data_IF_822389044935
#
_entry.id   IF_822389044935
#
_cell.length_a   1.000
_cell.length_b   1.000
_cell.length_c   1.000
_cell.angle_alpha   90.00
_cell.angle_beta   90.00
_cell.angle_gamma   90.00
#
_symmetry.space_group_name_H-M   'P 1'
#
loop_
_entity.id
_entity.type
_entity.pdbx_description
1 polymer ?
#
# COMPACT_ATOMS: atom_id res chain seq x y z
N UNK A 1 22.49 -19.61 22.71
CA UNK A 1 23.73 -18.37 22.98
C UNK A 1 23.77 -19.26 21.21
N UNK A 2 23.17 -18.28 19.98
CA UNK A 2 23.60 -17.08 19.34
C UNK A 2 22.21 -15.97 19.47
N UNK A 3 22.08 -15.62 20.66
CA UNK A 3 21.09 -14.52 20.54
C UNK A 3 21.32 -12.83 20.33
N UNK A 4 22.48 -12.90 19.38
CA UNK A 4 23.69 -11.62 19.71
C UNK A 4 23.80 -10.69 18.09
N UNK A 5 23.27 -11.83 16.91
CA UNK A 5 24.03 -11.78 15.65
C UNK A 5 23.52 -11.58 14.43
N UNK A 6 22.20 -11.50 14.25
CA UNK A 6 21.08 -11.24 12.72
C UNK A 6 20.56 -9.77 13.49
N UNK A 7 21.17 -8.82 14.48
CA UNK A 7 20.72 -7.37 14.58
C UNK A 7 21.46 -6.55 13.27
N UNK A 8 22.19 -7.25 12.65
CA UNK A 8 23.09 -6.55 11.41
C UNK A 8 22.47 -6.68 9.84
N UNK A 9 21.77 -7.08 9.95
CA UNK A 9 21.08 -7.01 8.48
C UNK A 9 20.09 -5.95 8.40
N UNK A 10 20.15 -4.75 9.66
CA UNK A 10 18.78 -3.50 9.39
C UNK A 10 19.58 -2.24 8.93
N UNK A 11 20.75 -2.24 8.32
CA UNK A 11 21.29 -1.22 8.10
C UNK A 11 21.83 -1.39 6.49
N UNK A 12 20.71 -0.62 5.28
CA UNK A 12 21.03 -0.46 4.00
C UNK A 12 21.87 -1.49 3.17
N UNK A 13 20.61 -1.61 2.15
CA UNK A 13 19.66 -0.79 1.37
C UNK A 13 19.17 -1.58 0.06
N UNK A 14 18.37 -1.97 -0.34
CA UNK A 14 17.70 -2.44 -1.57
C UNK A 14 15.95 -2.46 -1.16
N UNK A 15 15.48 -1.99 -0.30
CA UNK A 15 13.84 -0.94 -0.51
C UNK A 15 13.83 -0.45 -1.92
N UNK A 16 15.26 0.60 -2.17
CA UNK A 16 14.85 0.80 -3.52
C UNK A 16 14.86 0.26 -4.72
N UNK A 17 14.83 -1.05 -4.60
CA UNK A 17 15.16 -1.69 -6.09
C UNK A 17 13.43 -2.43 -6.02
N UNK A 18 12.21 -2.39 -5.45
CA UNK A 18 11.15 -2.65 -5.85
C UNK A 18 10.14 -1.10 -5.87
N UNK A 19 10.93 -0.04 -5.67
CA UNK A 19 10.17 1.38 -5.34
C UNK A 19 11.31 1.52 -6.77
N UNK A 20 12.45 1.67 -7.55
CA UNK A 20 13.17 1.90 -8.49
C UNK A 20 12.27 1.16 -9.76
N UNK A 21 11.99 -0.52 -9.04
CA UNK A 21 11.35 -0.96 -10.03
C UNK A 21 10.15 -0.48 -10.56
N UNK A 22 9.42 -0.20 -10.16
CA UNK A 22 7.88 0.15 -9.73
C UNK A 22 7.90 1.75 -10.27
N UNK A 23 8.78 2.82 -9.64
CA UNK A 23 9.31 3.68 -10.39
C UNK A 23 9.69 3.58 -12.04
N UNK A 24 10.51 2.67 -12.52
CA UNK A 24 10.87 2.74 -13.69
C UNK A 24 9.06 2.07 -14.72
N UNK A 25 8.77 1.39 -13.89
CA UNK A 25 7.61 0.92 -14.52
C UNK A 25 6.45 2.13 -14.87
N UNK A 26 6.25 3.14 -13.76
CA UNK A 26 5.39 4.23 -13.75
C UNK A 26 6.19 5.45 -14.20
N UNK A 27 7.45 5.25 -14.77
CA UNK A 27 8.00 6.33 -15.53
C UNK A 27 7.93 6.25 -16.87
N UNK A 28 7.44 5.04 -17.62
CA UNK A 28 6.96 5.08 -19.14
C UNK A 28 5.87 5.81 -19.42
N UNK A 29 5.43 6.94 -20.15
CA UNK A 29 4.42 8.03 -20.52
C UNK A 29 2.80 6.74 -19.90
N UNK A 30 2.99 6.21 -20.47
CA UNK A 30 1.97 5.25 -20.26
C UNK A 30 0.94 4.87 -19.21
N UNK A 31 1.71 5.13 -17.81
CA UNK A 31 1.22 5.22 -16.24
C UNK A 31 0.43 6.42 -16.22
N UNK A 32 0.62 7.57 -16.84
CA UNK A 32 -0.21 8.94 -17.03
C UNK A 32 -1.19 8.97 -17.74
N UNK A 33 -1.32 8.25 -19.06
CA UNK A 33 -2.40 8.04 -19.73
C UNK A 33 -3.43 6.79 -19.80
N UNK A 34 -3.09 5.88 -18.01
CA UNK A 34 -4.02 4.92 -17.75
C UNK A 34 -5.44 5.64 -17.31
N UNK A 35 -6.47 5.37 -17.51
CA UNK A 35 -7.78 6.12 -16.46
C UNK A 35 -6.94 5.58 -14.68
N UNK A 36 -7.90 6.44 -14.44
CA UNK A 36 -7.92 6.43 -12.51
C UNK A 36 -7.81 5.39 -11.93
N UNK A 37 -9.03 5.03 -12.51
CA UNK A 37 -9.40 3.59 -11.94
C UNK A 37 -8.55 2.13 -12.34
N UNK A 38 -7.90 1.88 -13.62
CA UNK A 38 -6.66 0.99 -13.50
C UNK A 38 -5.48 1.42 -13.12
N UNK A 39 -5.29 2.42 -12.80
CA UNK A 39 -4.25 3.00 -11.64
C UNK A 39 -4.26 2.90 -10.00
N UNK A 40 -5.83 3.01 -9.84
CA UNK A 40 -5.90 2.68 -8.59
C UNK A 40 -6.07 1.16 -8.06
N UNK A 41 -6.32 0.88 -9.25
CA UNK A 41 -6.61 -0.98 -8.85
C UNK A 41 -5.28 -1.70 -9.22
N UNK A 42 -4.26 -1.02 -9.82
CA UNK A 42 -2.63 -1.47 -9.74
C UNK A 42 -2.12 -1.03 -8.42
N UNK A 43 -2.71 0.25 -7.69
CA UNK A 43 -2.28 0.62 -6.59
C UNK A 43 -2.65 -0.47 -5.57
N UNK A 44 -3.68 -1.01 -5.50
CA UNK A 44 -4.65 -1.83 -4.50
C UNK A 44 -3.98 -3.08 -4.73
N UNK A 45 -3.74 -3.40 -5.91
CA UNK A 45 -2.82 -5.19 -5.83
C UNK A 45 -1.46 -4.40 -5.35
N UNK A 46 -0.89 -4.10 -4.99
CA UNK A 46 0.50 -3.37 -4.38
C UNK A 46 0.44 -3.39 -3.01
N UNK A 47 -0.59 -2.84 -2.75
CA UNK A 47 -1.22 -2.49 -1.25
C UNK A 47 -1.60 -3.97 -0.46
N UNK A 48 -1.55 -4.95 -1.01
CA UNK A 48 -2.48 -6.25 -0.70
C UNK A 48 -0.74 -7.09 -1.13
N UNK A 49 -0.04 -7.11 -1.37
CA UNK A 49 1.15 -7.27 -1.68
C UNK A 49 2.36 -6.74 -0.68
N UNK A 50 2.22 -5.36 0.03
CA UNK A 50 2.78 -5.18 0.80
C UNK A 50 2.14 -5.99 2.42
N UNK A 51 1.06 -6.13 2.70
CA UNK A 51 0.49 -6.64 3.46
C UNK A 51 0.64 -8.12 3.59
N UNK A 52 0.75 -9.26 2.28
CA UNK A 52 1.34 -10.38 2.48
C UNK A 52 2.79 -10.29 2.80
N UNK A 53 3.59 -9.27 2.65
CA UNK A 53 4.55 -9.46 3.57
C UNK A 53 5.51 -8.60 4.52
N UNK A 54 3.96 -8.05 5.24
CA UNK A 54 3.91 -7.97 6.43
C UNK A 54 4.51 -5.88 6.94
N UNK A 55 4.34 -5.57 5.64
CA UNK A 55 4.69 -4.13 5.71
C UNK A 55 3.21 -3.56 5.47
N UNK A 56 2.34 -3.19 6.57
CA UNK A 56 1.11 -2.26 6.66
C UNK A 56 1.25 -1.27 6.74
N UNK A 57 2.34 -0.47 6.71
CA UNK A 57 2.93 1.21 6.25
C UNK A 57 2.77 1.06 5.00
N UNK A 58 3.56 0.52 4.76
CA UNK A 58 3.91 1.08 3.01
C UNK A 58 2.60 0.75 2.28
N UNK A 59 1.96 -0.31 2.65
CA UNK A 59 0.31 -0.98 2.29
C UNK A 59 -0.33 0.70 2.08
N UNK A 60 -0.65 0.53 3.61
CA UNK A 60 -1.09 2.38 4.14
C UNK A 60 -0.42 3.59 2.89
N UNK A 61 0.33 3.42 2.96
CA UNK A 61 0.77 5.05 2.06
C UNK A 61 0.19 4.68 0.27
N UNK A 62 0.67 3.39 -0.08
CA UNK A 62 0.21 2.85 -1.19
C UNK A 62 -1.26 2.77 -1.43
N UNK A 63 -2.21 2.92 -0.37
CA UNK A 63 -3.85 2.81 -0.17
C UNK A 63 -4.12 4.16 -0.37
N UNK A 64 -3.77 5.47 0.10
CA UNK A 64 -3.70 6.19 0.24
C UNK A 64 -3.40 7.30 -1.01
N UNK A 65 -2.54 7.21 -1.86
CA UNK A 65 -2.16 7.24 -3.27
C UNK A 65 -3.65 6.38 -4.14
N UNK A 66 -3.38 5.90 -3.98
CA UNK A 66 -5.23 5.07 -4.90
C UNK A 66 -6.69 5.80 -4.29
N UNK A 67 -6.56 6.18 -2.94
CA UNK A 67 -7.82 6.95 -2.37
C UNK A 67 -7.44 8.54 -3.03
N UNK A 68 -6.45 9.12 -3.14
CA UNK A 68 -6.22 10.51 -3.62
C UNK A 68 -6.53 10.01 -5.54
N UNK A 69 -6.25 9.10 -6.15
CA UNK A 69 -6.22 9.07 -7.47
C UNK A 69 -7.51 8.81 -7.96
N UNK A 70 -8.41 7.78 -7.28
CA UNK A 70 -9.26 7.29 -7.69
C UNK A 70 -10.19 6.87 -6.23
N UNK A 71 -10.86 8.06 -5.51
CA UNK A 71 -11.72 7.99 -4.46
C UNK A 71 -12.72 7.00 -4.73
N UNK A 72 -13.69 7.02 -5.59
CA UNK A 72 -14.85 6.04 -5.55
C UNK A 72 -14.10 4.44 -5.58
N UNK A 73 -13.22 4.29 -6.09
CA UNK A 73 -12.54 2.74 -6.19
C UNK A 73 -12.08 2.46 -4.78
N UNK A 74 -11.73 3.07 -3.78
CA UNK A 74 -11.35 2.80 -2.88
C UNK A 74 -12.23 3.04 -1.65
N UNK A 75 -13.53 3.96 -1.78
CA UNK A 75 -14.54 4.44 -1.03
C UNK A 75 -16.25 3.34 -1.29
N UNK A 76 -16.11 3.21 -2.34
CA UNK A 76 -17.50 2.48 -3.10
C UNK A 76 -17.57 1.06 -3.24
N UNK A 77 -16.16 0.71 -4.04
CA UNK A 77 -16.13 -0.58 -4.61
C UNK A 77 -15.54 -1.83 -3.40
N UNK A 78 -16.15 -2.80 -3.48
CA UNK A 78 -15.59 -3.84 -2.74
C UNK A 78 -14.35 -4.11 -2.50
N UNK A 79 -13.96 -3.68 -3.68
CA UNK A 79 -12.35 -4.63 -4.00
C UNK A 79 -11.38 -3.64 -2.68
N UNK A 80 -11.34 -2.18 -2.74
CA UNK A 80 -11.37 -1.38 -2.42
C UNK A 80 -10.98 -1.11 -0.95
N UNK A 81 -12.51 -1.42 -0.51
CA UNK A 81 -12.93 -1.47 0.74
C UNK A 81 -12.47 -2.60 1.66
N UNK A 82 -12.05 -3.91 0.94
CA UNK A 82 -11.69 -5.00 1.44
C UNK A 82 -10.40 -4.87 1.87
N UNK A 83 -9.16 -4.30 1.54
CA UNK A 83 -7.97 -3.46 1.19
C UNK A 83 -7.84 -2.77 2.37
N UNK A 84 -8.95 -1.79 2.33
CA UNK A 84 -9.09 -0.68 3.26
C UNK A 84 -9.04 -1.28 4.75
N UNK A 85 -10.22 -2.27 5.20
CA UNK A 85 -10.39 -2.74 6.12
C UNK A 85 -9.42 -3.86 6.95
N UNK A 86 -8.44 -4.86 5.77
CA UNK A 86 -7.82 -5.32 5.80
C UNK A 86 -6.06 -4.58 6.56
N UNK A 87 -5.80 -3.47 5.98
CA UNK A 87 -4.66 -2.49 6.20
C UNK A 87 -5.26 -1.84 8.03
N UNK A 88 -6.67 -1.56 8.00
CA UNK A 88 -7.01 -0.78 9.12
C UNK A 88 -7.25 -1.82 10.24
N UNK A 89 -7.32 -3.38 10.26
CA UNK A 89 -7.27 -4.13 11.67
C UNK A 89 -5.25 -4.65 11.77
N UNK A 90 -4.53 -4.36 10.84
CA UNK A 90 -2.74 -4.35 11.76
C UNK A 90 -2.80 -4.04 12.57
N UNK A 91 -2.19 -4.00 13.61
CA UNK A 91 -1.72 -2.95 14.84
C UNK A 91 -0.92 -2.36 14.53
N UNK A 92 0.26 -2.57 13.30
CA UNK A 92 1.05 -1.23 13.11
C UNK A 92 0.10 -0.63 11.68
N UNK A 93 -0.63 -0.47 11.88
CA UNK A 93 -1.83 -0.04 10.68
C UNK A 93 -0.97 2.05 10.95
N UNK A 94 -0.81 2.73 10.13
CA UNK A 94 -0.58 4.17 9.67
C UNK A 94 -2.13 4.55 10.48
N UNK A 95 -2.21 5.41 11.20
CA UNK A 95 -3.05 6.37 12.43
C UNK A 95 -4.34 6.57 11.23
N UNK A 96 -4.14 7.27 9.99
CA UNK A 96 -4.95 7.95 8.62
C UNK A 96 -5.75 6.82 8.20
N UNK A 97 -5.33 5.57 7.85
CA UNK A 97 -5.95 4.36 7.34
C UNK A 97 -6.68 3.79 8.67
N UNK A 98 -6.62 3.83 9.64
CA UNK A 98 -8.13 3.66 10.62
C UNK A 98 -9.13 4.62 10.82
N UNK A 99 -8.60 6.21 9.96
CA UNK A 99 -9.62 6.83 10.38
C UNK A 99 -10.19 7.26 8.91
N UNK A 100 -9.48 6.67 8.03
CA UNK A 100 -10.31 6.55 6.87
C UNK A 100 -11.26 5.24 7.16
N UNK A 101 -10.61 4.68 7.35
CA UNK A 101 -11.68 3.28 7.51
C UNK A 101 -12.89 3.38 8.63
N UNK A 102 -12.71 4.31 9.55
CA UNK A 102 -14.08 4.54 10.29
C UNK A 102 -14.65 5.25 9.61
N UNK A 103 -14.18 6.52 9.14
CA UNK A 103 -15.27 7.25 8.47
C UNK A 103 -15.84 6.44 7.45
N UNK A 104 -15.53 5.50 6.88
CA UNK A 104 -16.60 5.13 5.60
C UNK A 104 -17.38 3.82 6.34
N UNK A 105 -17.38 3.65 6.85
CA UNK A 105 -17.51 2.40 8.22
C UNK A 105 -17.14 0.86 7.37
N UNK A 106 -15.58 1.12 7.37
CA UNK A 106 -15.10 -0.33 7.03
C UNK A 106 -13.80 -0.59 8.59
N UNK A 107 -13.83 -1.73 8.83
CA UNK A 107 -13.31 -1.95 9.91
C UNK A 107 -13.58 -3.18 10.61
#
# INVERSE_FOLDING_TARGET
MELARAAAAMEWGDSGNAVARHEKATARDGWRWLPAEHRAAHLLDTARAYLQTGDPVNAGRVLMEADRIAPAEIRHRPAGRDVLAQVARDPAAPMIIVHLAATIGVG
#
